data_IF_099617104998
#
_entry.id   IF_099617104998
#
_cell.length_a   1.000
_cell.length_b   1.000
_cell.length_c   1.000
_cell.angle_alpha   90.00
_cell.angle_beta   90.00
_cell.angle_gamma   90.00
#
_symmetry.space_group_name_H-M   'P 1'
#
loop_
_entity.id
_entity.type
_entity.pdbx_description
1 polymer ?
#
# COMPACT_ATOMS: atom_id res chain seq x y z
N UNK A 1 28.57 21.67 -6.72
CA UNK A 1 27.25 21.22 -7.80
C UNK A 1 26.51 22.51 -7.82
N UNK A 2 26.69 23.20 -9.13
CA UNK A 2 25.84 24.74 -9.92
C UNK A 2 24.60 23.94 -9.13
N UNK A 3 23.30 24.99 -8.88
CA UNK A 3 22.08 24.86 -8.33
C UNK A 3 20.89 24.93 -9.11
N UNK A 4 21.46 24.63 -10.85
CA UNK A 4 20.48 24.11 -11.79
C UNK A 4 20.00 22.57 -11.63
N UNK A 5 20.46 21.91 -10.31
CA UNK A 5 20.27 20.17 -10.80
C UNK A 5 19.29 20.05 -9.37
N UNK A 6 19.22 20.77 -8.57
CA UNK A 6 18.74 20.51 -7.14
C UNK A 6 16.98 20.28 -7.30
N UNK A 7 16.05 21.02 -7.80
CA UNK A 7 14.74 20.76 -8.81
C UNK A 7 14.82 19.77 -8.71
N UNK A 8 14.98 18.96 -10.08
CA UNK A 8 14.79 17.54 -10.37
C UNK A 8 15.20 16.46 -9.52
N UNK A 9 16.53 16.76 -8.46
CA UNK A 9 16.62 15.64 -7.55
C UNK A 9 15.24 16.14 -6.15
N UNK A 10 15.21 16.73 -6.14
CA UNK A 10 14.26 17.30 -4.84
C UNK A 10 12.76 16.70 -5.21
N UNK A 11 12.28 16.73 -6.61
CA UNK A 11 11.27 15.53 -7.24
C UNK A 11 11.69 14.67 -7.35
N UNK A 12 12.43 13.91 -7.61
CA UNK A 12 12.35 12.60 -8.03
C UNK A 12 12.82 11.97 -6.06
N UNK A 13 13.14 12.61 -5.42
CA UNK A 13 13.39 12.38 -3.96
C UNK A 13 11.65 12.26 -3.31
N UNK A 14 10.98 13.20 -3.74
CA UNK A 14 9.33 13.43 -2.98
C UNK A 14 8.51 12.07 -3.88
N UNK A 15 8.98 11.68 -5.10
CA UNK A 15 8.18 10.70 -6.09
C UNK A 15 8.37 9.36 -5.28
N UNK A 16 9.40 9.03 -4.81
CA UNK A 16 10.19 7.93 -3.93
C UNK A 16 9.53 7.93 -2.92
N UNK A 17 9.32 9.15 -1.82
CA UNK A 17 8.70 9.19 -0.44
C UNK A 17 7.44 9.04 -0.68
N UNK A 18 6.36 9.27 -1.51
CA UNK A 18 5.39 8.43 -2.56
C UNK A 18 4.86 7.27 -2.50
N UNK A 19 5.70 6.82 -3.33
CA UNK A 19 5.83 5.41 -3.74
C UNK A 19 6.09 4.75 -2.32
N UNK A 20 7.16 5.00 -1.68
CA UNK A 20 7.09 4.21 -0.13
C UNK A 20 5.95 4.22 0.49
N UNK A 21 5.31 5.70 0.37
CA UNK A 21 4.33 5.87 1.88
C UNK A 21 3.14 4.85 1.07
N UNK A 22 2.79 5.02 -0.27
CA UNK A 22 1.61 4.11 -0.75
C UNK A 22 2.18 2.91 -0.40
N UNK A 23 3.28 2.34 -0.75
CA UNK A 23 3.64 0.81 -0.49
C UNK A 23 3.13 0.31 0.67
N UNK A 24 3.51 1.06 1.68
CA UNK A 24 3.12 0.95 3.05
C UNK A 24 1.66 0.87 3.28
N UNK A 25 0.46 2.00 2.51
CA UNK A 25 -0.53 1.93 3.14
C UNK A 25 -1.13 1.21 2.48
N UNK A 26 -0.72 0.43 1.13
CA UNK A 26 -1.52 -0.29 0.60
C UNK A 26 -2.03 -1.51 0.87
N UNK A 27 -1.41 -2.17 2.02
CA UNK A 27 -1.88 -3.36 2.52
C UNK A 27 -2.99 -2.92 3.72
N UNK A 28 -2.94 -2.40 4.62
CA UNK A 28 -3.59 -2.09 5.37
C UNK A 28 -5.19 -1.31 4.61
N UNK A 29 -5.63 -0.67 3.78
CA UNK A 29 -6.39 -0.57 3.04
C UNK A 29 -6.89 -1.77 2.24
N UNK A 30 -6.11 -2.54 1.90
CA UNK A 30 -7.27 -3.95 1.33
C UNK A 30 -7.80 -4.35 2.29
N UNK A 31 -6.64 -4.81 3.57
CA UNK A 31 -7.26 -5.17 4.84
C UNK A 31 -8.26 -4.92 5.09
N UNK A 32 -8.55 -3.55 5.49
CA UNK A 32 -9.30 -2.80 6.09
C UNK A 32 -10.82 -3.05 5.06
N UNK A 33 -10.74 -2.64 3.61
CA UNK A 33 -11.59 -2.52 2.53
C UNK A 33 -11.70 -4.57 2.29
N UNK A 34 -11.30 -5.61 1.98
CA UNK A 34 -11.79 -6.88 2.42
C UNK A 34 -12.22 -6.72 3.38
N UNK A 35 -12.52 -6.67 4.86
CA UNK A 35 -12.78 -6.91 6.22
C UNK A 35 -14.69 -6.21 6.00
N UNK A 36 -14.34 -5.16 5.68
CA UNK A 36 -14.98 -4.30 5.53
C UNK A 36 -16.27 -5.39 4.64
N UNK A 37 -16.07 -5.81 3.41
CA UNK A 37 -16.81 -6.79 2.49
C UNK A 37 -17.15 -8.18 3.56
N UNK A 38 -16.62 -8.74 4.40
CA UNK A 38 -16.42 -9.64 5.26
C UNK A 38 -17.78 -9.89 5.75
N UNK A 39 -17.64 -8.42 6.71
CA UNK A 39 -18.52 -7.82 7.70
C UNK A 39 -19.63 -7.91 7.19
N UNK A 40 -20.36 -7.61 5.44
CA UNK A 40 -21.38 -7.36 5.21
C UNK A 40 -21.53 -8.90 4.27
N UNK A 41 -21.25 -9.51 4.63
CA UNK A 41 -21.48 -11.56 4.36
C UNK A 41 -22.78 -12.56 5.06
N UNK A 42 -23.36 -11.62 5.99
CA UNK A 42 -24.69 -12.39 6.25
C UNK A 42 -23.52 -12.74 7.95
N UNK A 43 -24.28 -14.17 8.03
CA UNK A 43 -23.46 -14.98 8.73
C UNK A 43 -22.27 -15.13 9.24
N UNK A 44 -21.44 -14.76 8.35
CA UNK A 44 -19.86 -14.54 8.22
C UNK A 44 -19.37 -13.66 9.16
N UNK A 45 -18.88 -14.40 10.39
CA UNK A 45 -17.95 -13.75 11.57
C UNK A 45 -16.37 -13.97 11.62
N UNK A 46 -15.48 -13.86 9.83
CA UNK A 46 -14.38 -14.31 9.46
C UNK A 46 -13.74 -12.36 10.00
N UNK A 47 -12.67 -12.32 9.66
CA UNK A 47 -11.39 -11.29 9.73
C UNK A 47 -10.57 -11.56 9.03
N UNK A 48 -9.71 -11.08 8.69
CA UNK A 48 -8.52 -11.13 7.97
C UNK A 48 -7.60 -9.81 9.17
N UNK A 49 -6.45 -10.58 9.89
CA UNK A 49 -5.64 -10.44 10.72
C UNK A 49 -4.65 -9.91 9.67
N UNK A 50 -3.87 -10.47 8.74
CA UNK A 50 -3.14 -9.34 7.60
C UNK A 50 -3.23 -9.83 6.36
N UNK A 51 -2.44 -8.70 5.50
CA UNK A 51 -2.06 -8.66 4.16
C UNK A 51 -1.03 -8.08 3.53
N UNK A 52 -0.33 -9.32 2.76
CA UNK A 52 0.69 -8.70 1.98
C UNK A 52 1.00 -8.68 0.80
N UNK A 53 1.35 -7.75 0.26
CA UNK A 53 0.89 -7.73 -1.23
C UNK A 53 2.47 -7.30 -1.74
N UNK A 54 2.97 -8.31 -2.29
CA UNK A 54 4.26 -8.42 -3.15
C UNK A 54 4.08 -7.74 -4.80
N UNK A 55 3.69 -5.98 -4.61
CA UNK A 55 3.49 -5.24 -5.84
C UNK A 55 4.09 -5.45 -7.24
N UNK A 56 5.60 -5.59 -7.22
CA UNK A 56 6.50 -5.98 -8.17
C UNK A 56 6.07 -7.58 -8.96
N UNK A 57 5.32 -8.57 -8.40
CA UNK A 57 5.07 -9.79 -8.54
C UNK A 57 3.59 -10.23 -9.18
N UNK A 58 2.60 -8.97 -8.38
CA UNK A 58 1.03 -9.19 -8.91
C UNK A 58 0.82 -9.85 -7.80
N UNK A 59 1.41 -10.63 -6.56
CA UNK A 59 0.99 -11.43 -6.07
C UNK A 59 0.30 -10.70 -4.27
N UNK A 60 -0.64 -11.62 -3.50
CA UNK A 60 -0.75 -11.17 -2.64
C UNK A 60 -1.11 -12.43 -1.60
N UNK A 61 -0.42 -11.99 -0.37
CA UNK A 61 -1.22 -13.44 0.53
C UNK A 61 -1.55 -12.88 1.85
N UNK A 62 -2.43 -13.53 2.65
CA UNK A 62 -3.46 -13.80 3.72
C UNK A 62 -2.67 -14.43 4.77
N UNK A 63 -2.08 -14.05 6.11
CA UNK A 63 -1.52 -14.89 6.84
C UNK A 63 -2.84 -14.59 8.28
#
# INVERSE_FOLDING_TARGET
MKRRYSWPLGTIAALVLVLIAVHIALPYLVRNYLNDKLANMGDYRGEIADVDLALWRGAYRIN
#
